data_IF_421383667756
#
_entry.id   IF_421383667756
#
_cell.length_a   1.000
_cell.length_b   1.000
_cell.length_c   1.000
_cell.angle_alpha   90.00
_cell.angle_beta   90.00
_cell.angle_gamma   90.00
#
_symmetry.space_group_name_H-M   'P 1'
#
loop_
_entity.id
_entity.type
_entity.pdbx_description
1 polymer ?
#
# COMPACT_ATOMS: atom_id res chain seq x y z
N UNK A 1 6.19 7.04 9.77
CA UNK A 1 7.02 8.60 10.71
C UNK A 1 6.01 9.29 10.62
N UNK A 2 5.21 10.03 9.47
CA UNK A 2 4.94 11.10 9.74
C UNK A 2 3.63 10.82 10.65
N UNK A 3 2.42 10.00 10.59
CA UNK A 3 1.84 9.44 12.43
C UNK A 3 2.78 9.76 13.69
N UNK A 4 3.95 9.15 13.57
CA UNK A 4 4.78 9.20 15.14
C UNK A 4 5.14 10.49 15.23
N UNK A 5 5.55 11.23 14.04
CA UNK A 5 5.56 13.17 13.89
C UNK A 5 4.39 13.62 14.85
N UNK A 6 3.17 13.44 14.30
CA UNK A 6 1.98 13.76 14.78
C UNK A 6 1.93 13.77 16.19
N UNK A 7 2.09 12.84 16.11
CA UNK A 7 1.48 11.71 18.28
C UNK A 7 2.78 12.39 19.25
N UNK A 8 3.99 12.45 18.47
CA UNK A 8 5.03 12.74 19.38
C UNK A 8 5.38 14.19 19.07
N UNK A 9 5.20 15.12 18.18
CA UNK A 9 5.45 16.60 18.20
C UNK A 9 6.84 16.80 17.41
N UNK A 10 7.24 15.56 16.42
CA UNK A 10 8.37 15.74 16.14
C UNK A 10 8.69 16.19 15.21
N UNK A 11 9.73 17.22 14.50
CA UNK A 11 9.92 17.75 13.63
C UNK A 11 10.65 17.21 12.44
N UNK A 12 10.02 16.32 11.87
CA UNK A 12 11.34 15.08 10.86
C UNK A 12 11.82 15.90 9.25
N UNK A 13 12.71 15.81 9.27
CA UNK A 13 12.78 15.93 8.12
C UNK A 13 13.23 14.72 6.91
N UNK A 14 12.39 14.51 6.13
CA UNK A 14 12.69 13.18 5.47
C UNK A 14 13.79 13.20 4.37
N UNK A 15 14.02 14.34 3.97
CA UNK A 15 15.02 14.79 2.91
C UNK A 15 16.06 14.47 3.76
N UNK A 16 16.50 14.78 4.99
CA UNK A 16 17.88 14.87 5.72
C UNK A 16 17.67 13.43 6.27
N UNK A 17 16.56 12.55 6.64
CA UNK A 17 16.64 11.13 6.73
C UNK A 17 17.24 10.50 6.10
N UNK A 18 16.59 10.54 4.51
CA UNK A 18 17.03 10.34 3.09
C UNK A 18 18.71 10.12 3.06
N UNK A 19 18.96 11.41 3.34
CA UNK A 19 20.67 11.70 3.13
C UNK A 19 21.64 10.91 4.24
N UNK A 20 21.31 10.61 5.22
CA UNK A 20 22.07 9.65 6.57
C UNK A 20 22.46 8.50 5.88
N UNK A 21 20.96 7.73 5.56
CA UNK A 21 21.40 6.46 4.47
C UNK A 21 22.53 6.27 3.41
N UNK A 22 22.67 7.41 2.49
CA UNK A 22 23.53 7.93 1.50
C UNK A 22 24.83 7.20 1.83
N UNK A 23 25.52 7.60 2.62
CA UNK A 23 27.11 7.26 2.77
C UNK A 23 27.79 6.50 3.82
N UNK A 24 26.98 5.91 4.75
CA UNK A 24 27.48 5.90 5.91
C UNK A 24 26.96 3.80 5.81
N UNK A 25 26.16 3.37 5.08
CA UNK A 25 25.56 2.29 4.89
C UNK A 25 26.10 1.65 3.71
N UNK A 26 26.17 0.18 3.81
CA UNK A 26 26.33 -0.62 2.42
C UNK A 26 25.28 0.02 1.42
N UNK A 27 24.57 0.53 1.65
CA UNK A 27 23.31 0.63 0.70
C UNK A 27 23.65 1.93 0.13
N UNK A 28 24.50 1.89 -1.09
CA UNK A 28 24.84 2.71 -1.94
C UNK A 28 24.43 2.91 -3.31
N UNK A 29 22.86 3.12 -3.03
CA UNK A 29 21.81 3.16 -3.77
C UNK A 29 22.00 4.49 -4.55
N UNK A 30 21.70 4.88 -5.93
CA UNK A 30 22.00 6.03 -6.79
C UNK A 30 20.45 6.61 -6.06
N UNK A 31 19.08 5.65 -5.93
CA UNK A 31 17.78 6.26 -6.00
C UNK A 31 17.62 6.60 -4.48
N UNK A 32 18.56 6.46 -3.45
CA UNK A 32 18.33 7.80 -2.37
C UNK A 32 18.27 9.45 -2.60
N UNK A 33 19.31 9.36 -3.55
CA UNK A 33 19.18 10.71 -4.07
C UNK A 33 18.10 10.98 -4.45
N UNK A 34 16.99 10.07 -5.45
CA UNK A 34 15.98 11.00 -5.88
C UNK A 34 15.14 10.79 -4.98
N UNK A 35 15.33 10.20 -3.53
CA UNK A 35 13.90 10.25 -2.47
C UNK A 35 14.39 11.36 -2.10
N UNK A 36 15.97 11.80 -1.56
CA UNK A 36 16.39 12.85 -1.09
C UNK A 36 15.67 14.45 -2.04
N UNK A 37 15.86 14.20 -3.35
CA UNK A 37 14.74 15.11 -4.25
C UNK A 37 13.77 15.47 -4.04
N UNK A 38 13.19 14.36 -3.78
CA UNK A 38 11.35 14.42 -4.33
C UNK A 38 10.75 15.09 -2.88
N UNK A 39 11.62 14.42 -1.23
CA UNK A 39 10.85 15.29 -0.22
C UNK A 39 11.94 16.82 -0.20
N UNK A 40 12.54 17.00 -0.79
CA UNK A 40 13.41 18.08 -0.85
C UNK A 40 12.25 19.61 -1.87
N UNK A 41 11.59 18.61 -2.83
CA UNK A 41 10.30 19.39 -3.82
C UNK A 41 9.23 19.34 -3.06
N UNK A 42 8.52 18.60 -2.14
CA UNK A 42 7.63 17.95 -0.78
C UNK A 42 7.59 17.75 -0.61
N UNK A 43 7.56 18.54 0.76
CA UNK A 43 8.13 17.49 2.08
C UNK A 43 7.13 17.16 2.69
N UNK A 44 5.75 17.26 1.76
CA UNK A 44 4.86 16.65 2.56
C UNK A 44 4.04 15.71 1.55
N UNK A 45 4.88 15.45 1.07
CA UNK A 45 4.60 14.06 -0.24
C UNK A 45 3.93 12.89 0.54
N UNK A 46 2.99 12.59 0.64
CA UNK A 46 2.53 11.37 1.42
C UNK A 46 3.09 9.83 0.95
N UNK A 47 3.46 9.43 0.13
CA UNK A 47 3.74 8.64 -0.83
C UNK A 47 4.86 8.69 -1.90
N UNK A 48 6.08 8.05 -2.20
CA UNK A 48 6.99 8.33 -3.06
C UNK A 48 6.69 8.25 -4.75
N UNK A 49 5.49 7.25 -4.39
CA UNK A 49 4.90 7.07 -5.98
C UNK A 49 3.79 7.90 -6.65
N UNK A 50 4.04 9.17 -5.89
CA UNK A 50 3.10 10.54 -6.19
C UNK A 50 4.07 11.01 -6.70
N UNK A 51 5.56 11.68 -6.72
CA UNK A 51 6.49 12.12 -7.08
C UNK A 51 6.73 11.90 -8.33
N UNK A 52 6.36 12.82 -9.28
CA UNK A 52 6.69 12.91 -10.98
C UNK A 52 7.71 12.05 -10.91
N UNK A 53 9.36 12.00 -10.53
CA UNK A 53 10.24 11.13 -10.61
C UNK A 53 9.80 9.28 -11.07
N UNK A 54 9.31 9.30 -9.62
CA UNK A 54 8.89 8.04 -9.67
C UNK A 54 7.62 7.53 -10.40
N UNK A 55 7.08 8.14 -10.30
CA UNK A 55 5.72 8.00 -11.13
C UNK A 55 5.70 7.39 -12.47
N UNK A 56 7.28 8.58 -13.11
CA UNK A 56 7.31 8.39 -14.69
C UNK A 56 8.48 7.01 -14.36
N UNK A 57 9.32 7.13 -13.89
CA UNK A 57 9.82 5.52 -13.94
C UNK A 57 9.02 4.00 -13.71
N UNK A 58 8.24 4.37 -12.85
CA UNK A 58 7.48 2.89 -12.69
C UNK A 58 6.58 2.62 -14.04
N UNK A 59 5.90 3.76 -14.75
CA UNK A 59 5.53 4.23 -15.46
C UNK A 59 6.07 3.15 -16.79
N UNK A 60 7.78 3.42 -17.26
CA UNK A 60 8.59 3.19 -18.09
C UNK A 60 8.75 1.25 -17.48
N UNK A 61 8.77 1.48 -16.74
CA UNK A 61 9.43 -0.10 -15.98
C UNK A 61 8.41 -1.06 -16.17
N UNK A 62 7.32 -0.66 -15.50
CA UNK A 62 6.13 -1.92 -14.78
C UNK A 62 5.83 -2.74 -16.33
N UNK A 63 5.78 -2.70 -17.18
CA UNK A 63 5.32 -4.06 -18.11
C UNK A 63 6.88 -4.77 -18.15
N UNK A 64 8.20 -4.91 -18.28
CA UNK A 64 9.11 -5.62 -17.68
C UNK A 64 9.36 -6.47 -16.22
N UNK A 65 9.09 -5.43 -15.13
CA UNK A 65 8.19 -5.41 -13.73
C UNK A 65 7.19 -6.91 -13.83
N UNK A 66 6.15 -6.52 -14.53
CA UNK A 66 5.44 -7.66 -14.54
C UNK A 66 5.69 -9.27 -14.92
N UNK A 67 6.51 -8.89 -16.21
CA UNK A 67 7.08 -10.36 -17.35
C UNK A 67 7.69 -11.00 -16.62
N UNK A 68 8.69 -10.15 -15.51
CA UNK A 68 9.70 -10.71 -14.76
C UNK A 68 9.17 -11.62 -13.50
N UNK A 69 7.48 -10.69 -13.24
CA UNK A 69 7.52 -11.67 -12.06
C UNK A 69 6.39 -12.84 -12.56
N UNK A 70 5.85 -12.75 -13.73
CA UNK A 70 4.83 -13.90 -14.17
C UNK A 70 5.57 -15.10 -14.77
N UNK A 71 6.89 -14.76 -15.68
CA UNK A 71 7.77 -15.55 -15.50
C UNK A 71 8.54 -16.03 -14.77
N UNK A 72 9.04 -15.42 -13.38
CA UNK A 72 9.75 -16.42 -12.23
C UNK A 72 8.34 -17.60 -11.84
N UNK A 73 7.00 -16.76 -11.81
CA UNK A 73 6.12 -17.61 -11.23
C UNK A 73 5.47 -19.05 -12.06
N UNK A 74 5.88 -18.65 -13.59
CA UNK A 74 5.79 -20.03 -14.70
C UNK A 74 6.91 -21.17 -14.44
N UNK A 75 8.29 -20.57 -14.30
CA UNK A 75 9.41 -21.50 -13.83
C UNK A 75 9.14 -21.77 -12.46
N UNK A 76 8.30 -21.48 -11.57
CA UNK A 76 8.53 -22.16 -10.17
C UNK A 76 9.72 -21.28 -9.24
N UNK A 77 9.74 -20.05 -10.24
CA UNK A 77 11.29 -18.99 -9.03
C UNK A 77 10.30 -18.66 -8.12
N UNK A 78 11.16 -19.03 -6.66
CA UNK A 78 10.19 -17.95 -5.58
C UNK A 78 10.71 -15.94 -5.55
N UNK A 79 9.70 -15.64 -6.02
CA UNK A 79 10.18 -13.96 -5.52
C UNK A 79 8.97 -13.17 -5.00
N UNK A 80 9.04 -13.76 -3.65
CA UNK A 80 8.33 -12.68 -2.75
C UNK A 80 8.25 -11.46 -2.76
N UNK A 81 9.46 -10.96 -2.57
CA UNK A 81 9.78 -8.98 -2.52
C UNK A 81 9.37 -8.70 -3.38
N UNK A 82 9.36 -9.40 -4.81
CA UNK A 82 8.88 -8.72 -5.96
C UNK A 82 7.41 -8.80 -6.79
N UNK A 83 7.47 -9.80 -6.10
CA UNK A 83 6.12 -10.30 -6.45
C UNK A 83 5.08 -9.26 -5.53
N UNK A 84 4.93 -9.04 -4.28
CA UNK A 84 4.57 -8.18 -2.89
C UNK A 84 4.60 -7.26 -3.53
N UNK A 85 5.71 -6.70 -3.87
CA UNK A 85 5.55 -4.92 -4.33
C UNK A 85 5.20 -4.86 -5.76
N UNK A 86 4.80 -5.67 -6.37
CA UNK A 86 4.21 -5.35 -7.90
C UNK A 86 2.65 -5.30 -7.49
N UNK A 87 2.12 -6.45 -5.98
CA UNK A 87 0.91 -6.30 -5.59
C UNK A 87 0.79 -4.84 -4.92
N UNK A 88 1.40 -4.43 -4.41
CA UNK A 88 1.21 -3.12 -3.83
C UNK A 88 1.50 -2.11 -4.55
N UNK A 89 2.35 -2.05 -5.57
CA UNK A 89 1.95 -0.57 -6.77
C UNK A 89 0.19 -1.38 -7.31
N UNK A 90 0.47 -2.34 -7.56
CA UNK A 90 -1.36 -2.44 -8.53
C UNK A 90 -2.11 -1.91 -7.43
N UNK A 91 -2.23 -2.47 -5.83
CA UNK A 91 -3.22 -2.35 -4.77
C UNK A 91 -3.63 -0.42 -4.62
N UNK A 92 -2.50 0.42 -4.68
CA UNK A 92 -2.50 1.50 -4.26
C UNK A 92 -3.16 2.59 -5.60
N UNK A 93 -3.33 1.85 -6.80
CA UNK A 93 -3.49 2.69 -7.95
C UNK A 93 -5.18 1.89 -8.18
N UNK A 94 -5.73 1.33 -7.47
CA UNK A 94 -6.90 0.62 -7.47
C UNK A 94 -8.06 1.62 -6.40
N UNK A 95 -9.22 1.87 -6.90
CA UNK A 95 -9.97 2.28 -6.10
C UNK A 95 -10.93 1.75 -5.48
N UNK A 96 -10.96 0.21 -5.51
CA UNK A 96 -11.98 -1.24 -5.58
C UNK A 96 -10.88 -2.14 -5.59
N UNK A 97 -10.78 -2.81 -4.53
CA UNK A 97 -9.50 -4.00 -4.27
C UNK A 97 -10.23 -5.03 -4.24
N UNK A 98 -9.88 -6.04 -4.67
CA UNK A 98 -10.20 -7.54 -4.22
C UNK A 98 -10.02 -7.90 -3.20
N UNK A 99 -10.66 -6.84 -2.28
CA UNK A 99 -10.35 -7.03 -0.60
C UNK A 99 -11.85 -7.66 0.27
N UNK A 100 -12.80 -7.73 -0.45
CA UNK A 100 -14.28 -7.63 -0.50
C UNK A 100 -14.44 -9.60 0.33
N UNK A 101 -14.27 -10.22 -0.47
CA UNK A 101 -14.07 -11.83 -0.27
C UNK A 101 -12.89 -12.01 1.09
N UNK A 102 -11.93 -11.31 1.09
CA UNK A 102 -11.17 -11.56 2.22
C UNK A 102 -12.00 -10.98 3.68
N UNK A 103 -12.61 -9.77 3.40
CA UNK A 103 -13.51 -8.96 4.78
C UNK A 103 -14.84 -10.18 4.37
N UNK A 104 -15.11 -10.59 4.22
CA UNK A 104 -16.42 -11.51 3.96
C UNK A 104 -15.97 -12.40 4.79
N UNK A 105 -14.88 -13.35 4.48
CA UNK A 105 -14.12 -14.15 5.27
C UNK A 105 -14.07 -14.14 6.76
N UNK A 106 -13.57 -12.96 6.94
CA UNK A 106 -13.56 -12.06 8.42
C UNK A 106 -14.70 -12.25 8.71
N UNK A 107 -15.60 -11.76 8.41
CA UNK A 107 -17.15 -11.19 8.85
C UNK A 107 -17.95 -12.79 9.02
N UNK A 108 -17.23 -14.06 8.50
CA UNK A 108 -18.08 -15.03 8.33
C UNK A 108 -17.42 -15.54 9.88
N UNK A 109 -16.43 -16.01 9.57
CA UNK A 109 -15.81 -17.24 11.32
C UNK A 109 -15.61 -15.92 12.29
N UNK A 110 -15.63 -14.35 12.27
CA UNK A 110 -15.21 -13.53 13.31
C UNK A 110 -16.22 -12.26 13.72
N UNK A 111 -17.20 -12.03 12.88
CA UNK A 111 -17.92 -10.85 12.85
C UNK A 111 -17.22 -9.56 12.61
N UNK A 112 -16.61 -9.68 12.20
CA UNK A 112 -14.65 -8.58 12.18
C UNK A 112 -15.56 -7.61 11.27
N UNK A 113 -16.93 -7.48 10.68
CA UNK A 113 -17.80 -6.19 10.54
C UNK A 113 -17.10 -5.81 8.89
N UNK A 114 -17.58 -5.26 8.02
CA UNK A 114 -17.09 -4.42 7.05
C UNK A 114 -17.98 -3.15 6.77
N UNK A 115 -17.80 -2.21 6.00
CA UNK A 115 -17.99 -1.06 5.76
C UNK A 115 -18.74 -0.93 4.52
N UNK A 116 -19.96 -0.65 4.03
CA UNK A 116 -20.95 -0.30 2.94
C UNK A 116 -20.33 0.88 2.03
N UNK A 117 -20.28 0.68 0.69
CA UNK A 117 -19.69 1.81 -0.48
C UNK A 117 -20.99 2.89 -0.67
N UNK A 118 -22.07 2.05 -0.62
CA UNK A 118 -23.50 2.86 -1.14
C UNK A 118 -23.93 3.44 -0.11
N UNK A 119 -23.60 3.51 1.39
CA UNK A 119 -23.78 4.18 2.51
C UNK A 119 -22.59 4.83 3.03
N UNK A 120 -23.41 6.13 3.68
CA UNK A 120 -22.20 6.30 4.77
C UNK A 120 -21.35 6.24 5.16
N UNK A 121 -19.90 6.51 5.03
CA UNK A 121 -19.03 5.85 5.73
C UNK A 121 -18.71 6.18 6.75
N UNK A 122 -18.35 5.16 7.87
CA UNK A 122 -17.81 4.92 9.30
C UNK A 122 -19.24 3.58 10.27
N UNK A 123 -20.12 3.22 8.91
CA UNK A 123 -21.11 2.33 9.36
C UNK A 123 -20.50 1.27 9.33
N UNK A 124 -20.62 0.28 10.56
CA UNK A 124 -20.33 -1.19 10.40
C UNK A 124 -21.45 -1.59 10.09
N UNK A 125 -20.98 -3.11 9.16
CA UNK A 125 -22.11 -4.40 9.35
C UNK A 125 -21.67 -5.73 9.51
N UNK A 126 -22.76 -6.31 9.73
CA UNK A 126 -22.13 -7.48 9.40
C UNK A 126 -23.68 -8.90 8.66
N UNK A 127 -22.93 -9.73 8.24
CA UNK A 127 -23.96 -10.78 7.67
C UNK A 127 -24.04 -11.78 9.01
N UNK A 128 -25.60 -11.82 9.41
CA UNK A 128 -25.99 -13.11 9.83
C UNK A 128 -25.58 -14.40 8.66
N UNK A 129 -24.66 -15.17 9.07
CA UNK A 129 -24.05 -15.62 8.57
C UNK A 129 -25.05 -17.07 8.44
N UNK A 130 -25.33 -17.15 9.68
CA UNK A 130 -26.24 -18.38 10.13
C UNK A 130 -27.82 -18.35 9.92
N UNK A 131 -27.97 -17.38 9.21
CA UNK A 131 -29.91 -17.13 9.25
C UNK A 131 -29.44 -17.69 7.34
N UNK A 132 -31.12 -18.24 7.25
CA UNK A 132 -31.30 -18.56 5.68
C UNK A 132 -31.28 -17.22 4.90
N UNK A 133 -31.49 -16.49 5.07
CA UNK A 133 -31.73 -15.12 4.32
C UNK A 133 -30.84 -14.22 4.39
N UNK A 134 -29.97 -14.53 5.64
CA UNK A 134 -28.15 -13.87 5.39
C UNK A 134 -28.00 -12.05 5.59
N UNK A 135 -29.64 -12.13 6.30
CA UNK A 135 -29.63 -10.38 6.15
C UNK A 135 -28.66 -9.63 6.53
N UNK A 136 -27.98 -8.57 6.03
CA UNK A 136 -27.42 -7.55 6.72
C UNK A 136 -27.74 -6.67 7.96
N UNK A 137 -27.24 -6.52 8.86
CA UNK A 137 -27.55 -5.54 9.87
C UNK A 137 -26.20 -4.68 10.59
N UNK A 138 -27.02 -3.41 10.61
CA UNK A 138 -26.06 -2.24 10.93
C UNK A 138 -25.20 -2.94 12.48
N UNK A 139 -24.40 -2.96 12.78
CA UNK A 139 -23.55 -2.82 14.46
C UNK A 139 -23.41 -1.43 14.85
N UNK A 140 -23.89 -0.91 15.84
CA UNK A 140 -23.09 0.38 16.10
C UNK A 140 -22.60 0.53 16.61
#
# INVERSE_FOLDING_TARGET
MKLAEKEHNWQLNFSSIAKIWRAGCIIRAAFLQSITDAFERNPDLDNLLLDDFFAEQLSKHQINWRKSVANSALMGIPTGAISSSLSYYDSIRCAVLPANLLQAQRDFFGAHTFERIDVNTGKKYHVNWSSESRNIVEIG
#
